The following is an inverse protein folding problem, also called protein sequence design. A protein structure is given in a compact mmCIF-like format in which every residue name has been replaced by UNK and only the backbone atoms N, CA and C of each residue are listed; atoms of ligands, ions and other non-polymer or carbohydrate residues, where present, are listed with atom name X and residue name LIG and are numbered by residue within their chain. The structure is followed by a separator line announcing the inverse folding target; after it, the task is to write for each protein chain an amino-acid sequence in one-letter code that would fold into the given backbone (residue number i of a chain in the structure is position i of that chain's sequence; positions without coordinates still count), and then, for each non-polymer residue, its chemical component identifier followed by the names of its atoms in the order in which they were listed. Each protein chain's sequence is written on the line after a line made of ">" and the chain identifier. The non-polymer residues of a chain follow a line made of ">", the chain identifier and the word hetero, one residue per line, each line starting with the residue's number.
data_IF_137376496515
#
_entry.id   IF_137376496515
#
_cell.length_a   1.000
_cell.length_b   1.000
_cell.length_c   1.000
_cell.angle_alpha   90.00
_cell.angle_beta   90.00
_cell.angle_gamma   90.00
#
_symmetry.space_group_name_H-M   'P 1'
#
loop_
_entity.id
_entity.type
_entity.pdbx_description
1 polymer ?
#
# COMPACT_ATOMS: atom_id res chain seq x y z
N UNK A 1 -1.06 -27.00 -3.22
CA UNK A 1 0.24 -26.72 -3.77
C UNK A 1 1.72 -28.08 -3.46
N UNK A 2 1.97 -28.07 -2.72
CA UNK A 2 2.98 -29.39 -2.26
C UNK A 2 2.50 -30.21 -2.75
N UNK A 3 0.88 -30.97 -2.82
CA UNK A 3 0.65 -32.13 -3.80
C UNK A 3 1.24 -32.21 -5.14
N UNK A 4 0.99 -30.34 -5.63
CA UNK A 4 1.28 -30.38 -7.79
C UNK A 4 2.75 -30.26 -7.55
N UNK A 5 3.65 -29.74 -6.10
CA UNK A 5 4.81 -29.33 -6.62
C UNK A 5 5.40 -30.65 -6.39
N UNK A 6 5.42 -31.68 -5.43
CA UNK A 6 5.98 -32.69 -5.45
C UNK A 6 5.91 -33.77 -6.70
N UNK A 7 4.16 -33.74 -7.19
CA UNK A 7 4.28 -34.56 -8.40
C UNK A 7 4.73 -34.03 -9.86
N UNK A 8 4.94 -32.80 -9.98
CA UNK A 8 5.68 -32.42 -10.80
C UNK A 8 7.26 -32.45 -10.84
N UNK A 9 7.80 -32.68 -9.61
CA UNK A 9 9.10 -32.49 -9.64
C UNK A 9 9.85 -31.04 -9.70
N UNK A 10 9.06 -30.12 -8.91
CA UNK A 10 9.80 -28.97 -8.85
C UNK A 10 9.90 -28.13 -7.59
N UNK A 11 10.90 -27.58 -7.36
CA UNK A 11 11.43 -26.92 -6.37
C UNK A 11 10.22 -25.42 -5.76
N UNK A 12 9.54 -25.74 -4.83
CA UNK A 12 9.09 -25.06 -3.98
C UNK A 12 10.13 -23.76 -3.16
N UNK A 13 9.47 -22.35 -3.75
CA UNK A 13 10.32 -21.20 -3.12
C UNK A 13 9.30 -21.11 -2.31
N UNK A 14 8.91 -20.34 -1.03
CA UNK A 14 8.28 -19.65 -0.39
C UNK A 14 8.37 -18.37 0.12
N UNK A 15 7.51 -17.38 -0.04
CA UNK A 15 7.52 -16.56 0.91
C UNK A 15 6.72 -16.27 1.90
N UNK A 16 6.53 -16.00 2.91
CA UNK A 16 5.92 -16.36 4.06
C UNK A 16 5.49 -14.04 5.11
N UNK A 17 4.31 -13.99 4.91
CA UNK A 17 4.37 -12.65 5.72
C UNK A 17 3.56 -12.92 7.01
N UNK A 18 4.03 -14.33 7.98
CA UNK A 18 3.40 -14.39 8.85
C UNK A 18 1.82 -13.80 9.36
N UNK A 19 2.51 -12.73 10.96
CA UNK A 19 0.98 -12.37 11.03
C UNK A 19 1.20 -10.67 10.77
N UNK A 20 1.77 -10.40 9.70
CA UNK A 20 1.94 -8.80 9.13
C UNK A 20 0.90 -8.26 8.78
N UNK A 21 0.11 -8.97 8.30
CA UNK A 21 -1.88 -8.48 8.22
C UNK A 21 -2.19 -8.37 9.70
N UNK A 22 -2.47 -9.01 10.58
CA UNK A 22 -2.73 -9.17 11.91
C UNK A 22 -2.59 -7.72 12.51
N UNK A 23 -0.85 -7.64 12.61
CA UNK A 23 -0.38 -6.61 13.17
C UNK A 23 -0.53 -4.91 12.17
N UNK A 24 -0.44 -5.22 11.09
CA UNK A 24 -0.89 -3.94 10.00
C UNK A 24 -2.33 -3.80 9.90
N UNK A 25 -2.98 -4.33 10.16
CA UNK A 25 -4.56 -4.20 9.98
C UNK A 25 -4.93 -3.18 11.14
N UNK A 26 -4.57 -3.68 11.78
CA UNK A 26 -4.73 -2.44 13.60
C UNK A 26 -4.62 -0.98 12.72
N UNK A 27 -3.27 -0.87 13.08
CA UNK A 27 -2.92 0.24 12.41
C UNK A 27 -3.66 1.44 10.76
N UNK A 28 -3.52 0.28 9.68
CA UNK A 28 -4.00 0.69 8.41
C UNK A 28 -5.43 0.69 8.50
N UNK A 29 -6.08 0.04 8.97
CA UNK A 29 -8.03 -0.51 9.17
C UNK A 29 -8.07 -1.74 8.19
N UNK A 30 -9.30 -1.83 7.70
CA UNK A 30 -9.47 -2.93 7.02
C UNK A 30 -8.95 -2.34 5.46
N UNK A 31 -8.51 -3.70 4.70
CA UNK A 31 -7.81 -3.37 3.30
C UNK A 31 -9.41 -3.13 2.80
N UNK A 32 -9.51 -2.31 1.38
CA UNK A 32 -10.27 -2.43 0.63
C UNK A 32 -9.89 -2.19 -0.92
N UNK A 33 -10.81 -1.95 -1.75
CA UNK A 33 -10.53 -2.11 -3.38
C UNK A 33 -9.79 -1.33 -3.94
N UNK A 34 -9.55 0.26 -2.95
CA UNK A 34 -9.27 1.55 -3.33
C UNK A 34 -8.63 2.10 -2.23
N UNK A 35 -7.74 0.49 -0.98
CA UNK A 35 -7.05 1.07 0.07
C UNK A 35 -6.05 -0.56 0.19
N UNK A 36 -5.22 -0.31 -0.81
CA UNK A 36 -5.13 -2.16 -0.81
C UNK A 36 -3.42 -2.37 -0.16
N UNK A 37 -3.39 -1.98 1.32
CA UNK A 37 -1.80 -1.86 1.69
C UNK A 37 -1.45 -2.86 1.69
N UNK A 38 -2.62 -4.15 1.93
CA UNK A 38 -2.66 -5.53 2.30
C UNK A 38 -1.43 -6.19 1.12
N UNK A 39 -1.69 -5.86 -0.17
CA UNK A 39 -1.20 -6.28 -1.63
C UNK A 39 0.14 -5.96 -1.15
N UNK A 40 0.59 -4.95 -0.55
CA UNK A 40 2.28 -4.52 -0.56
C UNK A 40 2.52 -5.12 0.56
N UNK A 41 2.11 -5.17 1.92
CA UNK A 41 2.60 -5.72 2.86
C UNK A 41 2.89 -7.17 3.04
N UNK A 42 1.52 -7.82 2.69
CA UNK A 42 1.37 -9.44 2.64
C UNK A 42 1.98 -10.24 1.51
N UNK A 43 1.67 -9.41 0.16
CA UNK A 43 2.01 -9.72 -1.22
C UNK A 43 3.87 -9.33 -1.86
N UNK A 44 3.54 -8.32 -1.51
CA UNK A 44 4.51 -7.88 -2.81
C UNK A 44 6.12 -7.54 -2.27
N UNK A 45 6.14 -7.21 -0.75
CA UNK A 45 7.23 -6.80 -0.26
C UNK A 45 8.06 -8.50 -0.30
N UNK A 46 7.04 -9.58 0.87
CA UNK A 46 7.95 -10.71 0.90
C UNK A 46 8.33 -11.40 -0.51
N UNK A 47 7.50 -11.38 -1.26
CA UNK A 47 7.63 -12.18 -3.12
C UNK A 47 9.02 -11.12 -3.20
N UNK A 48 9.58 -10.34 -3.72
CA UNK A 48 10.12 -9.33 -4.04
C UNK A 48 11.42 -9.92 -3.08
N UNK A 49 11.46 -10.12 -1.67
CA UNK A 49 12.19 -10.08 -0.71
C UNK A 49 13.01 -11.43 -1.55
N UNK A 50 12.69 -12.37 -1.09
CA UNK A 50 12.97 -14.22 -1.69
C UNK A 50 13.35 -14.05 -2.79
N UNK A 51 12.58 -12.91 -4.14
CA UNK A 51 13.15 -13.08 -5.21
C UNK A 51 14.71 -12.68 -5.62
N UNK A 52 14.63 -10.96 -4.74
CA UNK A 52 16.00 -10.97 -4.68
C UNK A 52 17.17 -11.31 -3.89
N UNK A 53 17.09 -12.29 -3.20
CA UNK A 53 17.90 -13.44 -2.63
C UNK A 53 18.03 -14.45 -3.25
N UNK A 54 17.10 -14.50 -4.15
CA UNK A 54 17.78 -16.18 -5.13
C UNK A 54 17.98 -16.14 -6.27
N UNK A 55 17.07 -14.96 -6.92
CA UNK A 55 18.02 -14.56 -8.05
C UNK A 55 17.61 -13.21 -8.43
N UNK A 56 19.31 -13.20 -7.94
CA UNK A 56 20.12 -11.67 -7.84
C UNK A 56 20.09 -11.14 -9.31
N UNK A 57 20.98 -11.66 -10.31
CA UNK A 57 20.50 -11.81 -11.68
C UNK A 57 19.49 -11.34 -12.31
N UNK A 58 18.04 -11.93 -11.55
CA UNK A 58 16.90 -11.93 -12.36
C UNK A 58 16.69 -13.32 -12.92
N UNK A 59 15.50 -13.66 -13.32
CA UNK A 59 15.02 -15.01 -13.49
C UNK A 59 13.35 -14.65 -14.66
N UNK A 60 13.04 -15.65 -15.73
CA UNK A 60 11.93 -15.41 -15.98
C UNK A 60 11.15 -16.35 -15.29
N UNK A 61 9.74 -14.97 -14.98
CA UNK A 61 8.63 -15.27 -14.15
C UNK A 61 7.68 -15.88 -15.30
N UNK A 62 7.31 -17.14 -15.45
CA UNK A 62 5.82 -17.95 -16.21
C UNK A 62 4.82 -17.82 -15.33
N UNK A 63 3.78 -16.91 -15.82
CA UNK A 63 2.52 -16.13 -15.17
C UNK A 63 1.14 -16.70 -15.96
N UNK A 64 -0.28 -17.35 -15.34
CA UNK A 64 -1.16 -17.52 -16.01
C UNK A 64 -1.87 -16.22 -15.73
N UNK A 65 -1.49 -14.95 -16.38
CA UNK A 65 -2.26 -13.78 -16.97
C UNK A 65 -2.84 -13.79 -18.06
N UNK A 66 -3.84 -13.39 -18.19
CA UNK A 66 -4.60 -13.34 -19.44
C UNK A 66 -5.14 -12.22 -19.72
N UNK A 67 -5.53 -11.67 -21.09
CA UNK A 67 -6.01 -10.70 -22.04
C UNK A 67 -7.39 -10.45 -21.15
N UNK A 68 -8.03 -11.14 -21.26
CA UNK A 68 -9.53 -11.22 -21.37
C UNK A 68 -9.77 -11.29 -19.53
N UNK A 69 -8.95 -10.69 -18.52
CA UNK A 69 -9.17 -10.41 -17.30
C UNK A 69 -9.33 -9.15 -17.08
N UNK A 70 -9.10 -8.03 -17.53
CA UNK A 70 -9.30 -6.76 -17.72
C UNK A 70 -8.70 -6.18 -19.13
N UNK A 71 -9.08 -4.92 -19.28
CA UNK A 71 -8.34 -3.86 -20.80
C UNK A 71 -7.19 -3.62 -20.65
N UNK A 72 -6.43 -3.31 -19.36
CA UNK A 72 -5.30 -3.23 -18.90
C UNK A 72 -4.63 -4.68 -19.47
N UNK A 73 -5.01 -6.28 -18.41
CA UNK A 73 -4.08 -6.90 -19.18
C UNK A 73 -5.03 -6.94 -20.48
N UNK A 74 -5.07 -6.62 -20.99
CA UNK A 74 -5.70 -7.05 -23.07
C UNK A 74 -4.66 -6.19 -23.55
N UNK A 75 -4.60 -5.23 -23.03
CA UNK A 75 -3.27 -3.63 -23.61
C UNK A 75 -1.92 -4.37 -23.35
N UNK A 76 -1.89 -5.11 -22.38
CA UNK A 76 -0.36 -5.63 -22.15
C UNK A 76 0.56 -6.59 -23.08
N UNK A 77 1.48 -6.50 -23.24
CA UNK A 77 2.41 -7.21 -23.92
C UNK A 77 2.72 -8.56 -23.26
N UNK A 78 3.28 -10.05 -24.24
CA UNK A 78 2.66 -11.54 -23.98
C UNK A 78 3.96 -11.14 -22.89
N UNK A 79 5.53 -10.66 -23.37
CA UNK A 79 6.54 -10.72 -22.20
C UNK A 79 6.89 -9.01 -21.75
N UNK A 80 6.71 -8.84 -20.94
CA UNK A 80 7.19 -7.42 -20.16
C UNK A 80 8.39 -7.97 -18.95
N UNK A 81 8.65 -6.67 -18.24
CA UNK A 81 9.84 -6.44 -17.51
C UNK A 81 9.05 -6.26 -15.93
N UNK A 82 9.18 -6.64 -14.96
CA UNK A 82 7.85 -6.61 -13.74
C UNK A 82 8.61 -5.48 -13.26
N UNK A 83 6.99 -4.00 -13.30
CA UNK A 83 7.70 -3.13 -12.88
C UNK A 83 7.86 -2.74 -10.67
N UNK A 84 7.34 -3.86 -10.41
CA UNK A 84 7.50 -4.13 -9.28
C UNK A 84 9.14 -4.75 -8.63
N UNK A 85 8.76 -6.06 -9.46
CA UNK A 85 10.33 -6.52 -8.81
C UNK A 85 10.83 -6.82 -10.74
N UNK A 86 11.85 -5.37 -10.73
CA UNK A 86 12.27 -5.41 -12.12
C UNK A 86 13.57 -6.73 -12.29
N UNK A 87 13.59 -7.32 -11.60
CA UNK A 87 14.86 -8.65 -11.93
C UNK A 87 13.97 -9.86 -12.70
N UNK A 88 12.89 -9.37 -12.73
CA UNK A 88 11.46 -10.45 -13.09
C UNK A 88 11.72 -10.16 -14.43
N UNK A 89 12.21 -10.71 -15.53
CA UNK A 89 11.41 -11.04 -16.76
C UNK A 89 10.12 -12.14 -17.28
N UNK A 90 8.92 -11.13 -17.20
CA UNK A 90 7.53 -11.77 -17.52
C UNK A 90 7.49 -12.29 -18.41
N UNK A 91 6.42 -13.88 -18.29
CA UNK A 91 5.39 -14.07 -19.88
C UNK A 91 4.56 -14.40 -19.17
N UNK A 92 3.55 -15.06 -20.21
CA UNK A 92 1.83 -15.14 -20.30
C UNK A 92 2.06 -16.23 -21.38
N UNK A 93 1.86 -17.56 -21.50
CA UNK A 93 1.81 -18.44 -22.48
C UNK A 93 0.23 -18.53 -23.21
N UNK A 94 -0.52 -18.68 -22.01
CA UNK A 94 -1.81 -18.79 -21.71
C UNK A 94 -2.38 -16.74 -22.06
N UNK A 95 -1.28 -15.73 -22.49
CA UNK A 95 -2.14 -14.87 -22.61
C UNK A 95 -3.37 -14.50 -23.48
N UNK A 96 -3.79 -15.27 -24.38
CA UNK A 96 -5.05 -15.00 -25.18
C UNK A 96 -5.95 -16.20 -25.27
N UNK A 97 -5.66 -17.06 -24.02
CA UNK A 97 -6.92 -17.68 -23.66
C UNK A 97 -7.99 -16.98 -22.85
N UNK A 98 -9.06 -17.61 -23.55
CA UNK A 98 -10.50 -17.30 -22.75
C UNK A 98 -11.06 -18.04 -21.34
N UNK A 99 -11.50 -17.90 -20.87
CA UNK A 99 -11.64 -18.74 -19.04
C UNK A 99 -12.15 -19.51 -19.67
N UNK A 100 -13.31 -20.27 -21.06
CA UNK A 100 -13.82 -21.14 -21.19
C UNK A 100 -12.48 -22.23 -22.03
N UNK A 101 -11.39 -21.68 -22.73
CA UNK A 101 -10.30 -22.32 -23.32
C UNK A 101 -9.56 -22.83 -22.25
N UNK A 102 -9.25 -22.30 -20.52
CA UNK A 102 -8.47 -23.00 -20.32
C UNK A 102 -9.43 -23.89 -19.35
N UNK A 103 -10.89 -24.01 -18.67
CA UNK A 103 -11.74 -24.66 -18.70
C UNK A 103 -11.72 -25.96 -19.50
N UNK A 104 -11.66 -26.07 -20.59
CA UNK A 104 -12.09 -26.94 -21.50
C UNK A 104 -10.50 -27.74 -21.93
N UNK A 105 -9.57 -27.04 -21.61
CA UNK A 105 -8.19 -28.02 -21.90
C UNK A 105 -8.03 -28.44 -20.30
N UNK A 106 -8.15 -28.08 -19.38
CA UNK A 106 -8.49 -28.75 -17.67
C UNK A 106 -9.38 -29.81 -18.03
N UNK A 107 -10.43 -29.53 -18.44
CA UNK A 107 -11.36 -30.86 -18.67
C UNK A 107 -10.34 -31.97 -19.60
N UNK A 108 -10.21 -31.80 -20.89
CA UNK A 108 -9.68 -32.65 -21.70
C UNK A 108 -8.69 -33.51 -21.18
N UNK A 109 -7.40 -32.29 -20.31
CA UNK A 109 -6.34 -33.46 -20.13
C UNK A 109 -5.99 -33.92 -18.49
N UNK A 110 -7.55 -33.83 -17.79
CA UNK A 110 -7.74 -34.36 -16.36
C UNK A 110 -7.15 -33.91 -15.49
N UNK A 111 -6.90 -32.42 -15.82
CA UNK A 111 -5.58 -31.66 -14.79
C UNK A 111 -7.24 -31.63 -13.24
N UNK A 112 -6.09 -32.01 -12.25
CA UNK A 112 -7.06 -31.88 -10.85
C UNK A 112 -6.58 -29.95 -10.89
N UNK A 113 -8.23 -29.33 -10.19
CA UNK A 113 -7.90 -28.64 -9.74
C UNK A 113 -8.62 -28.17 -8.14
N UNK A 114 -8.21 -26.82 -7.44
CA UNK A 114 -8.91 -26.62 -6.14
C UNK A 114 -9.67 -26.87 -6.14
N UNK A 115 -10.46 -27.34 -5.24
CA UNK A 115 -12.24 -27.88 -5.02
C UNK A 115 -12.82 -26.91 -4.84
N UNK A 116 -12.43 -25.71 -4.37
CA UNK A 116 -13.14 -23.94 -4.16
C UNK A 116 -14.13 -23.99 -5.13
N UNK A 117 -13.08 -24.15 -6.49
CA UNK A 117 -13.92 -23.53 -7.85
C UNK A 117 -15.18 -24.16 -8.11
N UNK A 118 -15.43 -25.49 -7.05
CA UNK A 118 -16.77 -26.06 -7.42
C UNK A 118 -17.67 -25.79 -6.18
N UNK A 119 -17.41 -24.95 -5.19
CA UNK A 119 -17.36 -24.31 -4.05
C UNK A 119 -18.35 -22.53 -4.20
N UNK A 120 -18.46 -22.15 -5.40
CA UNK A 120 -18.79 -20.76 -5.68
C UNK A 120 -17.90 -19.86 -5.72
N UNK A 121 -16.21 -20.06 -5.51
CA UNK A 121 -15.54 -19.22 -5.84
C UNK A 121 -14.86 -18.93 -7.05
N UNK A 122 -14.97 -17.86 -7.65
CA UNK A 122 -14.65 -17.80 -9.12
C UNK A 122 -13.07 -17.52 -8.94
N UNK A 123 -12.27 -16.55 -8.40
CA UNK A 123 -10.77 -16.84 -7.89
C UNK A 123 -10.38 -17.05 -6.27
N UNK A 124 -9.45 -17.78 -6.23
CA UNK A 124 -9.54 -18.00 -5.09
C UNK A 124 -7.81 -17.16 -4.46
N UNK A 125 -8.51 -16.89 -3.22
CA UNK A 125 -6.99 -15.37 -2.63
C UNK A 125 -7.21 -15.79 -1.04
N UNK A 126 -7.26 -14.19 -0.69
CA UNK A 126 -7.08 -13.92 0.43
C UNK A 126 -9.08 -14.08 1.21
N UNK A 127 -8.74 -14.90 1.96
CA UNK A 127 -10.36 -14.82 2.94
C UNK A 127 -10.90 -14.04 3.24
N UNK A 128 -10.42 -12.40 3.47
CA UNK A 128 -11.28 -11.35 3.27
C UNK A 128 -10.79 -10.68 2.11
N UNK A 129 -11.01 -10.75 1.11
CA UNK A 129 -10.12 -9.68 -0.31
C UNK A 129 -11.75 -9.16 -0.28
N UNK A 130 -11.03 -7.47 -0.35
CA UNK A 130 -12.53 -6.85 -0.44
C UNK A 130 -13.09 -6.57 -2.50
N UNK A 131 -12.08 -7.01 -3.34
CA UNK A 131 -12.58 -7.79 -4.59
C UNK A 131 -13.26 -9.11 -4.57
N UNK A 132 -13.50 -10.14 -3.31
CA UNK A 132 -14.29 -10.92 -3.29
C UNK A 132 -15.40 -10.81 -3.18
N UNK A 133 -16.38 -11.46 -3.83
CA UNK A 133 -18.10 -11.50 -3.54
C UNK A 133 -18.14 -11.76 -2.70
N UNK A 134 -19.78 -11.23 -2.19
CA UNK A 134 -20.44 -11.33 -0.97
C UNK A 134 -20.78 -12.45 -0.68
N UNK A 135 -21.04 -13.79 -1.81
CA UNK A 135 -21.33 -14.84 -1.84
C UNK A 135 -20.22 -15.77 -1.47
N UNK A 136 -18.69 -15.34 -1.39
CA UNK A 136 -17.48 -16.28 -1.25
C UNK A 136 -17.58 -16.11 0.54
N UNK A 137 -17.46 -14.70 0.32
CA UNK A 137 -17.42 -14.99 2.28
C UNK A 137 -18.36 -15.52 2.83
N UNK A 138 -19.82 -15.70 2.26
CA UNK A 138 -20.53 -16.75 3.35
C UNK A 138 -20.01 -18.06 2.75
N UNK A 139 -19.21 -18.35 1.47
CA UNK A 139 -18.77 -19.44 1.61
C UNK A 139 -17.36 -20.08 2.73
N UNK A 140 -16.61 -18.66 3.02
CA UNK A 140 -15.63 -18.62 4.20
C UNK A 140 -16.03 -18.39 5.43
N UNK A 141 -17.30 -17.54 5.75
CA UNK A 141 -17.29 -17.88 7.15
C UNK A 141 -18.00 -19.33 7.32
N UNK A 142 -18.78 -20.32 6.25
CA UNK A 142 -19.12 -21.38 6.32
C UNK A 142 -18.42 -22.62 6.90
N UNK A 143 -17.03 -22.18 6.31
CA UNK A 143 -16.22 -23.29 6.18
C UNK A 143 -14.56 -23.25 7.13
N UNK A 144 -14.84 -21.62 7.47
CA UNK A 144 -13.50 -21.31 8.54
C UNK A 144 -14.56 -20.54 9.77
N UNK A 145 -15.29 -20.91 10.32
CA UNK A 145 -16.10 -19.54 11.48
C UNK A 145 -14.71 -19.15 12.08
N UNK A 146 -14.08 -19.60 12.71
CA UNK A 146 -12.73 -18.79 13.36
C UNK A 146 -12.53 -17.98 12.55
N UNK A 147 -12.19 -18.05 11.56
CA UNK A 147 -11.30 -17.16 10.77
C UNK A 147 -11.95 -15.86 10.39
N UNK A 148 -13.41 -15.95 10.14
CA UNK A 148 -14.46 -14.87 9.59
C UNK A 148 -14.65 -14.49 10.98
N UNK A 149 -15.04 -15.02 12.25
CA UNK A 149 -15.42 -14.48 13.11
C UNK A 149 -14.30 -13.71 13.76
N UNK A 150 -13.15 -13.78 13.93
CA UNK A 150 -11.65 -13.18 14.15
C UNK A 150 -12.12 -11.94 13.24
N UNK A 151 -12.30 -11.57 12.25
CA UNK A 151 -12.12 -10.60 10.69
C UNK A 151 -13.57 -10.28 11.05
N UNK A 152 -14.59 -10.21 11.58
CA UNK A 152 -15.88 -10.27 11.71
C UNK A 152 -15.60 -9.14 13.03
N UNK A 153 -15.03 -9.61 13.81
CA UNK A 153 -15.18 -8.83 15.38
C UNK A 153 -13.91 -8.05 15.23
N UNK A 154 -12.73 -7.73 14.36
CA UNK A 154 -12.30 -6.32 13.76
C UNK A 154 -13.19 -5.87 13.41
N UNK A 155 -13.41 -5.94 12.66
CA UNK A 155 -14.46 -5.40 11.48
C UNK A 155 -15.85 -3.99 12.38
N UNK A 156 -16.46 -4.84 13.81
CA UNK A 156 -17.28 -4.41 14.18
C UNK A 156 -16.62 -2.92 15.28
N UNK A 157 -15.52 -3.58 16.11
CA UNK A 157 -14.67 -2.89 16.80
C UNK A 157 -14.35 -1.71 15.89
N UNK A 158 -13.57 -1.52 14.63
CA UNK A 158 -13.00 -0.40 13.69
C UNK A 158 -14.67 -0.15 13.41
N UNK A 159 -15.30 -0.34 12.75
CA UNK A 159 -16.48 0.51 13.21
C UNK A 159 -17.15 1.52 13.87
N UNK A 160 -17.37 0.76 15.17
CA UNK A 160 -17.63 1.73 16.21
C UNK A 160 -16.41 2.65 16.76
N UNK A 161 -14.86 2.24 16.43
CA UNK A 161 -14.36 3.28 16.88
C UNK A 161 -14.06 4.61 15.74
N UNK A 162 -14.38 4.24 14.54
CA UNK A 162 -14.59 5.87 13.26
C UNK A 162 -15.97 5.83 13.52
N UNK A 163 -17.04 5.39 13.97
CA UNK A 163 -18.31 6.04 14.07
C UNK A 163 -19.34 5.72 12.79
N UNK A 164 -19.13 3.86 12.08
CA UNK A 164 -19.39 3.71 11.18
C UNK A 164 -21.18 2.83 11.73
N UNK A 165 -21.73 2.78 10.82
CA UNK A 165 -23.14 2.15 11.06
C UNK A 165 -23.53 0.16 11.21
N UNK A 166 -23.58 -0.41 11.74
CA UNK A 166 -23.62 -2.02 11.89
C UNK A 166 -23.78 -2.40 10.50
N UNK A 167 -24.79 -1.76 9.57
CA UNK A 167 -24.65 -2.11 8.11
C UNK A 167 -23.43 -2.26 7.09
N UNK A 168 -22.64 -1.02 8.12
CA UNK A 168 -20.99 -0.93 7.36
C UNK A 168 -20.62 -2.40 7.01
N UNK A 169 -20.59 -3.26 7.97
CA UNK A 169 -20.01 -4.40 8.14
C UNK A 169 -20.80 -5.70 7.78
N UNK A 170 -22.39 -5.69 8.08
CA UNK A 170 -23.37 -6.77 7.52
C UNK A 170 -23.13 -6.57 5.92
N UNK A 171 -23.35 -5.81 5.29
CA UNK A 171 -23.55 -5.23 3.62
C UNK A 171 -21.92 -5.20 3.23
N UNK A 172 -20.79 -5.54 3.68
CA UNK A 172 -19.54 -5.41 3.04
C UNK A 172 -19.40 -4.02 2.88
N UNK A 173 -19.81 -2.90 3.19
CA UNK A 173 -19.11 -1.20 2.91
C UNK A 173 -18.11 -0.81 2.79
N UNK A 174 -17.25 -1.44 3.82
CA UNK A 174 -15.75 -1.79 4.03
C UNK A 174 -15.02 -2.06 2.52
N UNK A 175 -15.05 -2.68 2.18
CA UNK A 175 -14.45 -2.86 0.83
C UNK A 175 -14.45 -1.73 0.16
N UNK A 176 -14.52 -0.36 0.37
CA UNK A 176 -14.41 0.92 -0.13
C UNK A 176 -13.86 1.94 1.35
N UNK A 177 -12.65 2.04 1.20
CA UNK A 177 -12.53 3.15 1.70
C UNK A 177 -13.17 4.73 1.41
N UNK A 178 -13.23 5.07 0.13
CA UNK A 178 -14.03 6.87 -0.36
C UNK A 178 -15.48 5.97 -0.51
N UNK A 179 -15.65 7.48 -0.83
CA UNK A 179 -17.39 7.47 -1.58
C UNK A 179 -17.68 6.51 -3.14
N UNK A 180 -16.65 5.47 -3.22
CA UNK A 180 -17.22 5.55 -4.40
C UNK A 180 -18.21 4.86 -4.93
N UNK A 181 -19.24 5.26 -6.29
CA UNK A 181 -20.33 5.01 -6.42
C UNK A 181 -20.82 3.53 -6.33
N UNK A 182 -20.36 2.61 -6.31
CA UNK A 182 -20.90 1.14 -6.58
C UNK A 182 -21.15 0.95 -4.56
N UNK A 183 -20.36 1.88 -3.64
CA UNK A 183 -20.75 1.82 -2.36
C UNK A 183 -21.65 2.47 -1.77
N UNK A 184 -21.85 3.72 -2.52
CA UNK A 184 -23.31 4.55 -2.08
C UNK A 184 -24.35 3.93 -2.81
N UNK A 185 -24.14 3.64 -4.02
CA UNK A 185 -25.45 2.63 -4.78
C UNK A 185 -26.00 1.53 -4.05
N UNK A 186 -25.09 0.39 -3.24
CA UNK A 186 -25.51 -0.26 -2.28
C UNK A 186 -25.85 0.39 -0.99
N UNK A 187 -25.11 0.88 -0.54
CA UNK A 187 -25.41 1.72 1.14
C UNK A 187 -27.41 2.27 0.85
N UNK A 188 -27.65 3.26 -0.22
CA UNK A 188 -28.88 3.27 -0.61
C UNK A 188 -29.96 2.37 -1.07
N UNK A 189 -29.49 0.67 -1.49
CA UNK A 189 -30.31 -0.14 -2.05
C UNK A 189 -30.77 -0.74 -0.45
N UNK A 190 -29.45 -1.20 0.44
CA UNK A 190 -29.67 -1.30 2.04
C UNK A 190 -30.43 -0.69 2.70
N UNK A 191 -30.77 0.62 2.66
CA UNK A 191 -31.24 1.83 3.81
C UNK A 191 -30.29 1.91 4.47
N UNK A 192 -28.46 1.83 4.39
CA UNK A 192 -27.53 2.49 5.29
C UNK A 192 -27.15 3.55 5.33
N UNK A 193 -26.94 4.57 6.25
CA UNK A 193 -26.82 6.59 6.38
C UNK A 193 -25.38 5.79 6.27
N UNK A 194 -24.06 6.66 5.63
CA UNK A 194 -22.77 7.09 5.72
C UNK A 194 -22.67 8.12 5.80
N UNK A 195 -21.93 8.30 7.30
CA UNK A 195 -21.63 9.06 7.71
C UNK A 195 -20.41 10.54 6.92
N UNK A 196 -20.24 11.36 6.60
CA UNK A 196 -18.88 12.14 6.26
C UNK A 196 -17.78 11.27 6.42
N UNK A 197 -17.24 11.75 5.28
CA UNK A 197 -15.63 11.05 5.29
C UNK A 197 -14.59 11.48 6.01
N UNK A 198 -14.88 12.47 6.29
CA UNK A 198 -14.00 13.52 7.03
C UNK A 198 -14.05 13.21 8.63
N UNK A 199 -14.99 13.14 8.89
CA UNK A 199 -15.46 12.55 10.04
C UNK A 199 -14.98 10.87 10.89
N UNK A 200 -14.92 10.38 9.00
CA UNK A 200 -14.94 8.83 9.13
C UNK A 200 -13.24 9.36 9.36
N UNK A 201 -12.68 9.72 8.56
CA UNK A 201 -10.94 9.77 8.51
C UNK A 201 -10.45 10.84 9.75
N UNK A 202 -10.92 11.62 10.54
CA UNK A 202 -10.09 12.18 11.52
C UNK A 202 -10.10 11.20 12.45
N UNK A 203 -10.97 10.32 12.86
CA UNK A 203 -10.95 9.54 13.78
C UNK A 203 -10.10 8.03 12.83
N UNK A 204 -9.97 7.53 12.17
CA UNK A 204 -9.36 6.54 11.67
C UNK A 204 -7.78 6.18 12.37
N UNK A 205 -7.30 7.69 12.32
CA UNK A 205 -5.77 7.91 12.64
C UNK A 205 -5.67 8.58 13.85
N UNK A 206 -5.43 8.27 14.80
CA UNK A 206 -4.89 9.00 16.01
C UNK A 206 -4.36 10.14 16.02
N UNK A 207 -3.01 10.35 14.92
CA UNK A 207 -2.55 11.57 14.45
C UNK A 207 -2.89 12.51 13.26
N UNK A 208 -3.54 13.19 13.74
CA UNK A 208 -3.96 14.26 12.73
C UNK A 208 -3.24 15.85 12.76
N UNK A 209 -4.25 15.96 11.58
CA UNK A 209 -3.96 17.59 11.32
C UNK A 209 -5.03 18.65 12.00
N UNK A 210 -4.98 19.42 12.85
CA UNK A 210 -5.79 20.40 13.59
C UNK A 210 -5.46 21.39 12.33
N UNK A 211 -4.58 22.25 12.22
CA UNK A 211 -4.51 23.50 11.24
C UNK A 211 -3.86 23.34 9.91
N UNK A 212 -3.75 23.55 8.98
CA UNK A 212 -3.39 23.73 7.67
C UNK A 212 -3.75 25.19 7.56
N UNK A 213 -2.46 25.72 6.62
CA UNK A 213 -2.31 27.16 6.09
C UNK A 213 -1.45 26.68 4.84
N UNK A 214 -1.60 26.82 3.72
CA UNK A 214 -1.31 26.73 2.66
C UNK A 214 -0.93 27.96 1.51
N UNK A 215 0.27 28.50 1.23
CA UNK A 215 0.62 29.52 0.17
C UNK A 215 1.46 29.02 -0.30
N UNK A 216 1.82 30.43 -1.56
CA UNK A 216 2.61 29.97 -2.79
C UNK A 216 4.20 29.60 -2.37
N UNK A 217 4.62 30.05 -0.84
CA UNK A 217 5.75 30.18 -0.69
C UNK A 217 6.44 29.11 0.54
N UNK A 218 5.01 29.13 1.28
CA UNK A 218 4.81 28.54 2.20
C UNK A 218 3.92 27.19 2.50
N UNK A 219 3.82 26.10 3.45
CA UNK A 219 3.09 25.37 4.02
C UNK A 219 3.24 25.07 5.63
N UNK A 220 2.29 25.52 6.03
CA UNK A 220 2.36 25.16 7.41
C UNK A 220 1.29 24.04 7.93
N UNK A 221 1.61 23.12 9.02
CA UNK A 221 0.63 22.23 9.54
C UNK A 221 0.82 22.18 10.86
N UNK A 222 -0.35 21.87 11.74
CA UNK A 222 -0.08 21.63 13.11
C UNK A 222 -0.99 20.36 13.43
N UNK A 223 0.21 19.60 14.35
CA UNK A 223 -0.92 18.04 14.25
C UNK A 223 -1.20 17.95 15.73
N UNK A 224 -1.87 17.26 16.24
CA UNK A 224 -2.69 17.24 17.36
C UNK A 224 -1.65 16.14 17.94
N UNK A 225 -0.50 16.06 17.98
CA UNK A 225 -0.01 15.69 19.56
C UNK A 225 1.58 16.03 18.91
N UNK A 226 2.26 15.84 19.96
CA UNK A 226 3.81 16.11 20.38
C UNK A 226 4.49 14.95 20.12
N UNK A 227 5.61 15.03 19.81
CA UNK A 227 6.75 14.29 19.16
C UNK A 227 8.03 14.33 19.62
N UNK A 228 8.94 13.74 19.96
CA UNK A 228 10.33 13.61 19.89
C UNK A 228 10.89 13.95 18.18
N UNK A 229 11.47 14.90 17.75
CA UNK A 229 12.21 15.47 16.71
C UNK A 229 13.20 15.11 16.36
N UNK A 230 13.87 14.67 17.33
CA UNK A 230 14.91 13.73 17.34
C UNK A 230 15.11 12.53 16.52
N UNK A 231 13.71 11.92 16.37
CA UNK A 231 13.47 10.94 15.53
C UNK A 231 13.94 11.14 14.16
N UNK A 232 13.66 12.07 13.50
CA UNK A 232 13.64 12.59 12.46
C UNK A 232 15.37 12.59 11.72
N UNK A 233 15.92 12.81 12.72
CA UNK A 233 17.87 12.92 12.54
C UNK A 233 17.77 11.47 11.91
N UNK A 234 17.22 10.60 11.92
CA UNK A 234 17.94 9.02 10.98
C UNK A 234 17.11 9.28 9.80
N UNK A 235 16.05 9.50 9.57
CA UNK A 235 15.95 10.13 7.98
C UNK A 235 15.55 11.36 7.55
N UNK A 236 16.09 11.95 7.54
CA UNK A 236 16.20 13.57 7.18
C UNK A 236 17.13 13.75 6.10
N UNK A 237 18.18 12.86 5.70
CA UNK A 237 18.74 12.57 4.16
C UNK A 237 17.89 12.47 3.11
N UNK A 238 16.94 12.28 3.49
CA UNK A 238 15.91 12.01 2.28
C UNK A 238 14.99 13.04 1.61
N UNK A 239 15.05 13.62 2.50
CA UNK A 239 14.46 15.28 1.95
C UNK A 239 15.39 16.32 2.07
N UNK A 240 16.16 16.46 2.46
CA UNK A 240 17.16 17.89 3.24
C UNK A 240 18.81 17.37 3.04
N UNK A 241 19.53 18.18 3.42
CA UNK A 241 21.37 17.78 3.74
C UNK A 241 22.03 18.49 4.63
N UNK A 242 21.31 19.37 4.73
CA UNK A 242 21.64 20.25 6.39
C UNK A 242 20.71 20.06 7.12
N UNK A 243 21.20 19.73 8.92
CA UNK A 243 20.26 19.90 9.99
C UNK A 243 20.50 20.54 11.00
N UNK A 244 20.03 21.20 11.41
CA UNK A 244 20.22 22.30 12.64
C UNK A 244 19.21 21.81 13.69
N UNK A 245 20.07 21.37 14.98
CA UNK A 245 18.81 21.28 16.42
C UNK A 245 19.19 22.59 17.14
N UNK A 246 17.82 22.78 17.48
CA UNK A 246 17.60 24.04 18.45
C UNK A 246 16.81 23.81 19.45
N UNK A 247 16.69 23.64 20.78
CA UNK A 247 16.02 23.21 21.75
C UNK A 247 15.05 22.24 21.08
N UNK A 248 13.59 22.48 21.01
CA UNK A 248 12.53 21.40 20.99
C UNK A 248 11.81 21.64 19.23
N UNK A 249 13.31 22.59 18.51
CA UNK A 249 13.33 22.54 16.97
C UNK A 249 14.40 21.72 16.47
N UNK A 250 13.86 21.27 14.90
CA UNK A 250 14.56 20.87 14.26
C UNK A 250 14.31 21.69 12.92
N UNK A 251 15.56 22.19 12.20
CA UNK A 251 15.73 22.72 10.74
C UNK A 251 15.58 22.10 9.77
N UNK A 252 15.79 21.79 8.91
CA UNK A 252 16.00 20.86 7.52
C UNK A 252 16.36 22.01 6.83
N UNK A 253 17.40 22.15 5.48
CA UNK A 253 17.64 22.23 4.97
C UNK A 253 17.67 21.72 3.59
N UNK A 254 17.21 22.15 2.36
CA UNK A 254 17.35 21.26 1.14
C UNK A 254 18.08 23.01 -0.10
N UNK A 255 18.44 22.85 -1.44
CA UNK A 255 18.83 23.48 -1.80
C UNK A 255 17.30 24.98 -2.00
N UNK A 256 16.35 25.25 -2.30
CA UNK A 256 15.47 26.15 -2.36
C UNK A 256 14.41 25.96 -1.66
N UNK A 257 14.62 25.02 -0.64
CA UNK A 257 13.52 24.68 0.63
C UNK A 257 13.66 24.84 1.81
N UNK A 258 13.39 25.17 3.13
CA UNK A 258 13.47 24.75 4.44
C UNK A 258 12.42 24.47 4.90
N UNK A 259 12.90 23.07 5.91
CA UNK A 259 11.88 22.58 6.79
C UNK A 259 12.51 22.92 8.35
N UNK A 260 10.79 23.30 9.03
CA UNK A 260 10.74 23.20 10.69
C UNK A 260 9.70 22.44 10.84
N UNK A 261 10.50 21.61 11.75
CA UNK A 261 9.74 20.85 13.01
C UNK A 261 9.86 21.13 14.36
N UNK A 262 8.60 21.31 15.00
CA UNK A 262 8.98 21.50 16.43
C UNK A 262 8.05 20.50 17.21
N UNK A 263 8.81 20.17 18.54
CA UNK A 263 8.09 19.36 19.07
C UNK A 263 6.33 19.37 19.64
N UNK A 264 5.81 20.07 19.77
CA UNK A 264 4.71 20.79 19.67
C UNK A 264 3.39 20.23 18.41
N UNK A 265 4.47 19.48 17.73
CA UNK A 265 3.60 19.47 16.69
C UNK A 265 3.33 20.24 15.16
N UNK A 266 3.79 20.87 15.13
CA UNK A 266 3.82 22.43 14.30
C UNK A 266 4.89 21.77 12.92
N UNK A 267 4.60 22.03 12.39
CA UNK A 267 5.71 21.54 11.01
C UNK A 267 5.29 22.90 9.95
N UNK A 268 6.16 23.63 9.23
CA UNK A 268 6.08 24.33 8.52
C UNK A 268 7.76 24.04 7.45
N UNK A 269 7.12 24.44 6.17
CA UNK A 269 7.92 24.10 4.74
C UNK A 269 7.49 25.57 4.18
N UNK A 270 9.16 25.92 3.97
CA UNK A 270 9.11 27.86 3.10
C UNK A 270 9.93 27.46 2.07
N UNK A 271 10.00 27.69 1.09
CA UNK A 271 10.74 27.69 -0.34
C UNK A 271 10.10 28.36 -1.52
N UNK A 272 10.80 28.41 -2.49
CA UNK A 272 10.57 28.55 -3.71
C UNK A 272 10.29 26.92 -4.36
N UNK A 273 8.94 27.04 -5.33
CA UNK A 273 8.54 25.60 -5.91
C UNK A 273 7.50 24.91 -5.36
N UNK A 274 7.76 23.80 -5.71
CA UNK A 274 6.29 22.99 -4.78
C UNK A 274 6.55 22.26 -3.56
N UNK A 275 6.16 23.18 -2.51
CA UNK A 275 6.09 23.17 -1.37
C UNK A 275 4.89 22.52 -0.60
N UNK A 276 4.08 22.46 -1.18
CA UNK A 276 3.15 21.41 -1.01
C UNK A 276 3.73 20.07 -1.33
N UNK A 277 3.92 19.77 -2.15
CA UNK A 277 5.02 17.99 -2.10
C UNK A 277 5.77 18.17 -1.09
N UNK A 278 6.67 18.96 -0.97
CA UNK A 278 8.11 18.83 0.05
C UNK A 278 7.08 19.31 1.75
N UNK A 279 6.30 19.91 1.75
CA UNK A 279 5.26 19.05 3.40
C UNK A 279 5.33 17.75 3.95
N UNK A 280 4.34 17.54 2.23
CA UNK A 280 3.24 16.02 2.29
C UNK A 280 4.66 15.02 2.21
N UNK A 281 6.20 15.13 1.70
CA UNK A 281 7.25 14.68 1.96
C UNK A 281 7.43 14.30 3.61
N UNK A 282 7.39 15.94 3.99
CA UNK A 282 8.14 15.95 5.63
C UNK A 282 7.19 15.27 6.23
N UNK A 283 5.66 15.35 6.02
CA UNK A 283 4.44 14.23 6.52
C UNK A 283 4.68 13.15 6.47
N UNK A 284 5.53 12.77 5.61
CA UNK A 284 5.89 11.12 5.22
C UNK A 284 6.43 10.95 6.51
N UNK A 285 7.93 11.47 6.57
CA UNK A 285 8.85 11.46 7.13
C UNK A 285 7.95 11.11 8.78
N UNK A 286 7.69 12.11 9.20
CA UNK A 286 6.84 12.20 10.37
C UNK A 286 6.19 10.23 10.76
N UNK A 287 5.01 10.67 10.18
CA UNK A 287 4.09 8.95 10.22
C UNK A 287 5.02 8.55 9.72
N UNK A 288 5.81 8.02 8.90
CA UNK A 288 6.41 6.89 9.18
C UNK A 288 7.65 6.35 10.23
N UNK A 289 7.94 7.67 10.83
CA UNK A 289 8.79 7.45 11.98
C UNK A 289 7.83 6.70 12.81
N UNK A 290 6.51 7.04 13.45
CA UNK A 290 5.58 7.14 14.29
C UNK A 290 5.15 5.84 14.01
N UNK A 291 5.09 5.32 12.52
CA UNK A 291 3.67 4.11 12.64
C UNK A 291 4.67 3.17 11.64
N UNK A 292 6.04 3.06 12.01
CA UNK A 292 6.43 1.73 11.11
C UNK A 292 6.33 0.39 11.39
N UNK A 293 5.53 -0.25 10.06
CA UNK A 293 5.62 -1.47 10.49
C UNK A 293 6.58 -2.59 10.15
N UNK A 294 7.48 -1.71 9.96
CA UNK A 294 9.07 -2.82 9.64
C UNK A 294 9.03 -3.36 8.93
N UNK A 295 8.18 -3.75 7.53
CA UNK A 295 7.87 -4.23 6.35
C UNK A 295 8.98 -4.05 5.73
N UNK A 296 10.47 -3.51 5.73
CA UNK A 296 11.19 -3.02 5.13
C UNK A 296 10.90 -2.82 3.21
N UNK A 297 10.10 -2.51 2.91
CA UNK A 297 9.66 -1.62 1.20
C UNK A 297 10.94 -1.12 1.25
N UNK A 298 10.95 0.42 2.25
CA UNK A 298 12.14 1.02 1.99
C UNK A 298 13.39 0.90 1.42
N UNK A 299 14.53 -0.43 2.80
CA UNK A 299 15.02 -0.78 2.87
C UNK A 299 15.33 -1.89 1.16
N UNK A 300 14.67 -2.39 0.64
CA UNK A 300 14.33 -3.39 -0.77
C UNK A 300 15.02 -2.89 -1.85
N UNK A 301 13.59 -1.22 -1.69
CA UNK A 301 13.67 -0.02 -3.01
C UNK A 301 14.84 0.69 -2.87
N UNK A 302 15.75 0.81 -2.00
CA UNK A 302 17.09 1.98 -1.95
C UNK A 302 17.40 1.74 -3.13
N UNK A 303 18.40 2.52 -4.14
CA UNK A 303 18.71 2.36 -5.44
C UNK A 303 20.49 2.46 -4.46
N UNK A 304 20.45 3.25 -3.04
CA UNK A 304 22.06 3.20 -2.98
C UNK A 304 22.19 2.89 -1.66
N UNK A 305 21.26 1.52 -1.01
CA UNK A 305 21.37 1.13 0.16
C UNK A 305 21.75 1.54 1.55
N UNK A 306 20.97 2.82 1.44
CA UNK A 306 21.30 3.88 2.48
C UNK A 306 20.28 3.50 3.79
N UNK A 307 19.33 2.95 3.20
CA UNK A 307 18.44 2.24 5.06
C UNK A 307 18.53 1.36 4.98
N UNK A 308 18.22 0.94 6.70
CA UNK A 308 18.05 0.08 7.35
C UNK A 308 17.19 0.31 8.19
N UNK A 309 16.82 -1.11 8.80
CA UNK A 309 15.02 -1.13 9.13
C UNK A 309 15.41 -2.25 10.77
N UNK A 310 16.78 -2.45 11.00
CA UNK A 310 16.66 -3.53 12.30
C UNK A 310 16.43 -2.51 13.18
N UNK A 311 16.57 -1.86 13.89
CA UNK A 311 16.31 -1.13 15.12
C UNK A 311 15.39 0.21 14.93
N UNK A 312 14.70 0.42 14.18
CA UNK A 312 13.94 1.31 13.40
C UNK A 312 14.43 1.96 11.95
N UNK A 313 14.17 3.02 11.51
CA UNK A 313 14.29 3.43 9.91
C UNK A 313 15.48 4.28 10.20
N UNK A 314 17.04 3.61 9.54
CA UNK A 314 18.36 4.65 10.00
C UNK A 314 18.43 4.79 8.13
N UNK A 315 18.55 6.04 8.12
CA UNK A 315 19.53 6.34 6.43
C UNK A 315 21.02 6.81 6.86
N UNK A 316 21.59 6.01 5.60
CA UNK A 316 23.15 6.54 6.11
C UNK A 316 23.18 7.96 4.76
N UNK A 317 23.80 9.22 5.76
CA UNK A 317 23.68 10.32 4.88
C UNK A 317 24.66 10.39 3.84
N UNK A 318 25.68 9.54 3.81
CA UNK A 318 26.59 9.78 2.44
C UNK A 318 26.03 8.75 1.33
N UNK A 319 25.40 7.92 1.57
CA UNK A 319 24.98 7.12 0.66
C UNK A 319 23.62 7.93 -0.14
N UNK A 320 22.72 8.76 0.93
CA UNK A 320 21.65 8.97 0.55
C UNK A 320 21.72 9.81 -0.95
N UNK A 321 21.38 9.51 -1.96
CA UNK A 321 20.44 10.75 -3.29
C UNK A 321 19.59 11.45 -3.06
N UNK A 322 18.58 11.73 -1.79
CA UNK A 322 17.67 12.04 -1.82
C UNK A 322 16.37 12.18 -2.94
N UNK A 323 16.42 10.59 -3.55
CA UNK A 323 15.59 10.25 -4.73
C UNK A 323 14.31 10.02 -4.04
N UNK A 324 14.29 10.10 -2.96
CA UNK A 324 12.57 9.83 -2.11
C UNK A 324 11.51 8.70 -2.51
N UNK A 325 12.22 7.45 -2.98
CA UNK A 325 11.44 6.06 -3.40
C UNK A 325 11.49 5.20 -2.45
N UNK A 326 12.23 5.90 -1.50
CA UNK A 326 11.32 4.53 0.08
C UNK A 326 10.60 5.41 1.17
N UNK A 327 10.03 6.61 0.56
CA UNK A 327 8.62 7.30 0.91
C UNK A 327 7.51 7.38 -0.07
N UNK A 328 7.94 7.04 -0.98
CA UNK A 328 6.88 6.70 -2.37
C UNK A 328 6.45 5.11 -2.43
N UNK A 329 7.17 4.66 -1.97
CA UNK A 329 6.96 2.88 -1.93
C UNK A 329 6.86 2.34 -0.31
N UNK A 330 6.58 3.39 0.83
CA UNK A 330 6.45 2.86 2.01
C UNK A 330 4.97 3.29 1.83
N UNK A 331 4.50 1.70 2.20
CA UNK A 331 3.00 1.74 2.88
C UNK A 331 2.36 2.77 3.54
N UNK A 332 2.93 3.04 4.68
CA UNK A 332 2.39 3.72 5.63
C UNK A 332 2.27 5.29 4.76
N UNK A 333 3.29 5.80 4.23
CA UNK A 333 3.27 7.40 3.17
C UNK A 333 2.31 7.23 2.36
N UNK A 334 1.75 5.85 1.37
CA UNK A 334 1.19 5.60 0.13
C UNK A 334 0.04 5.55 0.77
N UNK A 335 -0.45 4.56 1.64
CA UNK A 335 -1.79 4.74 2.51
C UNK A 335 -2.30 5.49 3.18
N UNK A 336 -1.88 5.63 4.13
CA UNK A 336 -2.02 6.46 5.33
C UNK A 336 -1.71 7.82 5.20
N UNK A 337 -0.62 8.44 4.80
CA UNK A 337 -0.40 9.74 4.50
C UNK A 337 -1.49 10.27 3.65
N UNK A 338 -0.78 9.60 1.83
CA UNK A 338 -1.10 9.99 0.75
C UNK A 338 -3.12 10.15 0.72
N UNK A 339 -4.03 9.06 1.17
CA UNK A 339 -4.85 8.48 0.98
C UNK A 339 -5.96 9.49 2.63
N UNK A 340 -5.13 9.05 3.39
CA UNK A 340 -6.07 9.65 4.54
C UNK A 340 -5.62 11.01 4.83
N UNK A 341 -4.09 11.34 5.33
CA UNK A 341 -3.74 12.48 5.65
C UNK A 341 -4.22 14.15 5.03
N UNK A 342 -3.43 13.74 3.94
CA UNK A 342 -3.49 14.58 2.25
C UNK A 342 -4.73 14.90 1.95
N UNK A 343 -5.93 14.58 2.21
CA UNK A 343 -7.49 14.10 2.18
C UNK A 343 -8.35 15.07 2.70
N UNK A 344 -7.71 14.79 4.18
CA UNK A 344 -8.10 15.99 5.38
C UNK A 344 -7.92 16.97 5.06
N UNK A 345 -6.08 17.12 5.05
CA UNK A 345 -5.28 17.99 4.85
C UNK A 345 -6.04 19.47 3.61
N UNK A 346 -6.63 18.88 2.56
CA UNK A 346 -6.11 19.68 1.42
C UNK A 346 -8.16 19.66 1.10
N UNK A 347 -8.91 19.06 1.75
CA UNK A 347 -10.57 19.10 2.29
C UNK A 347 -10.94 18.34 0.91
N UNK A 348 -10.26 17.54 0.13
CA UNK A 348 -10.64 16.72 -1.16
C UNK A 348 -10.22 14.56 -1.06
N UNK A 349 -11.59 14.12 -0.85
CA UNK A 349 -10.96 12.90 -0.39
C UNK A 349 -10.28 12.15 -1.53
N UNK A 350 -10.29 12.58 -2.51
CA UNK A 350 -9.71 11.93 -3.65
C UNK A 350 -7.71 12.94 -3.98
N UNK A 351 -7.51 13.42 -3.14
CA UNK A 351 -6.49 14.38 -3.08
C UNK A 351 -5.31 13.96 -3.08
N UNK A 352 -5.29 12.40 -3.10
CA UNK A 352 -3.87 11.13 -3.57
C UNK A 352 -3.87 11.05 -5.47
N UNK A 353 -4.54 11.76 -6.16
CA UNK A 353 -4.72 11.82 -7.69
C UNK A 353 -4.46 13.32 -8.08
N UNK A 354 -4.13 14.26 -7.04
CA UNK A 354 -3.69 15.60 -7.42
C UNK A 354 -2.70 15.33 -8.57
N UNK A 355 -2.71 16.39 -9.03
CA UNK A 355 -1.71 16.62 -10.80
C UNK A 355 -0.07 16.97 -9.95
N UNK A 356 -0.05 17.01 -9.64
CA UNK A 356 1.47 17.84 -8.16
C UNK A 356 2.22 16.86 -8.04
N UNK A 357 0.96 15.33 -7.59
CA UNK A 357 1.78 14.46 -6.62
C UNK A 357 3.18 13.87 -7.53
N UNK A 358 4.13 13.51 -6.69
CA UNK A 358 5.40 12.77 -8.00
C UNK A 358 4.95 11.76 -8.21
N UNK A 359 5.02 11.19 -9.56
CA UNK A 359 4.90 10.48 -10.39
C UNK A 359 5.87 8.90 -9.51
N UNK A 360 5.53 7.88 -9.51
CA UNK A 360 6.37 6.86 -8.87
C UNK A 360 7.25 6.18 -10.06
N UNK A 361 7.84 7.27 -10.61
CA UNK A 361 8.52 6.92 -11.99
C UNK A 361 10.22 6.16 -11.35
N UNK A 362 10.40 6.18 -10.17
CA UNK A 362 11.78 5.18 -9.64
C UNK A 362 12.10 3.77 -10.02
N UNK A 363 11.06 3.41 -9.40
CA UNK A 363 10.57 1.76 -9.45
C UNK A 363 10.35 1.67 -10.96
N UNK A 364 9.66 2.51 -11.98
CA UNK A 364 9.10 1.72 -13.47
C UNK A 364 10.99 2.28 -14.18
N UNK A 365 11.74 3.18 -13.53
CA UNK A 365 13.01 3.52 -14.46
C UNK A 365 14.09 2.53 -13.70
N UNK A 366 13.76 1.83 -12.79
CA UNK A 366 15.10 0.71 -12.54
C UNK A 366 14.65 -0.51 -13.63
N UNK A 367 12.96 -0.69 -14.56
CA UNK A 367 12.53 -1.45 -15.32
C UNK A 367 12.59 -1.26 -16.79
N UNK A 368 12.60 -0.04 -17.06
CA UNK A 368 12.65 0.85 -18.07
C UNK A 368 14.35 0.91 -18.96
N UNK A 369 15.20 0.27 -18.28
CA UNK A 369 16.41 0.64 -19.23
C UNK A 369 16.60 -0.34 -20.24
N UNK A 370 15.98 -1.64 -19.84
CA UNK A 370 15.72 -2.73 -20.92
C UNK A 370 14.51 -3.05 -21.18
N UNK A 371 14.03 -2.04 -22.11
CA UNK A 371 12.74 -2.10 -23.09
C UNK A 371 13.33 -3.62 -23.81
N UNK A 372 13.29 -4.73 -23.25
CA UNK A 372 13.35 -5.64 -24.66
C UNK A 372 12.76 -5.40 -25.43
N UNK A 373 13.45 -5.68 -26.54
CA UNK A 373 12.79 -5.47 -28.33
C UNK A 373 11.27 -6.09 -28.68
#
# INVERSE_FOLDING_TARGET
>A
VEELVEKAGFKLVEARAGEAFWEAVELFGPPARDYRWCCKICKLIPIARVVKSKWPNGALSIVGQRAFESLERAAGQKVWRNVWIPTLLSISPIQEWSALAVWLHIFDKKIKVNELYFHGFDRIGCFMCPASRLSEFKEVEKRRPETWDRWRSFLEKWAKKVGLPKGWVDYGLWRWLTDASAKLTLARYVGVELPRWTEVYSKWCNVNILKTEISEHEVKVLLNVKFDVRKLLHQYPIIAREVIEHDSTLTLKADQVSYMVMENGVLSVKGDGAVLEEAIDLLKLVYREMFCVKCGSCELWCPNEAISIRDGIKVNVEKCGNCRACIDECPVSDQLVEKLIVSLMLGKQLAWRRPTRRPKDMLKSLGRETRVL
#
